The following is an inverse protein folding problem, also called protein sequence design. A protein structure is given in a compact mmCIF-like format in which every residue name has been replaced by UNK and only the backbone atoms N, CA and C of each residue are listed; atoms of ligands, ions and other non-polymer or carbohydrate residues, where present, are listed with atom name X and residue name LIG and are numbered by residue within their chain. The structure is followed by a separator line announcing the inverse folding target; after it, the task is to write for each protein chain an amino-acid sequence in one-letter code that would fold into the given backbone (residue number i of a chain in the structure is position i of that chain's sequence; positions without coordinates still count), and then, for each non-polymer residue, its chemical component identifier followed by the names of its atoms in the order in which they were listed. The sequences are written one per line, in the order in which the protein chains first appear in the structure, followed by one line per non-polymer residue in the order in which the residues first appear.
data_IF_846474779503
#
_entry.id   IF_846474779503
#
_cell.length_a   1.000
_cell.length_b   1.000
_cell.length_c   1.000
_cell.angle_alpha   90.00
_cell.angle_beta   90.00
_cell.angle_gamma   90.00
#
_symmetry.space_group_name_H-M   'P 1'
#
loop_
_entity.id
_entity.type
_entity.pdbx_description
1 polymer ?
#
# COMPACT_ATOMS: atom_id res chain seq x y z
N UNK A 1 12.33 -1.32 44.39
CA UNK A 1 12.76 -0.35 43.71
C UNK A 1 14.26 -0.32 43.27
N UNK A 2 14.93 -0.03 42.25
CA UNK A 2 15.95 0.40 41.21
C UNK A 2 16.46 -0.30 40.48
N UNK A 3 16.35 -0.65 39.53
CA UNK A 3 16.21 0.58 38.07
C UNK A 3 17.36 -0.40 37.66
N UNK A 4 16.49 -0.82 36.04
CA UNK A 4 17.42 -1.57 35.02
C UNK A 4 17.63 -0.24 34.11
N UNK A 5 18.25 0.49 34.69
CA UNK A 5 18.47 1.80 34.02
C UNK A 5 20.07 1.65 32.94
N UNK A 6 19.99 2.11 31.98
CA UNK A 6 21.06 2.34 30.84
C UNK A 6 21.69 2.36 31.05
N UNK A 7 23.20 1.29 31.48
CA UNK A 7 24.45 2.20 31.63
C UNK A 7 25.04 3.27 30.06
N UNK A 8 25.31 4.31 30.58
CA UNK A 8 25.71 5.18 29.34
C UNK A 8 27.01 5.76 29.10
N UNK A 9 27.78 4.43 30.03
CA UNK A 9 29.34 4.17 29.32
C UNK A 9 29.65 2.71 28.54
N UNK A 10 28.44 2.37 28.25
CA UNK A 10 28.36 1.14 26.86
C UNK A 10 29.65 1.23 26.08
N UNK A 11 31.25 0.75 26.07
CA UNK A 11 32.01 1.20 24.31
C UNK A 11 30.88 0.93 23.37
N UNK A 12 30.82 1.72 21.95
CA UNK A 12 30.10 1.08 20.60
C UNK A 12 30.64 -0.17 20.30
N UNK A 13 31.59 -0.50 20.94
CA UNK A 13 32.37 -1.46 19.88
C UNK A 13 32.24 -3.10 21.29
N UNK A 14 31.67 -2.98 22.29
CA UNK A 14 30.93 -4.20 23.43
C UNK A 14 30.23 -5.27 22.65
N UNK A 15 29.22 -4.47 21.84
CA UNK A 15 28.17 -5.55 21.06
C UNK A 15 29.18 -5.64 19.70
N UNK A 16 30.02 -6.97 19.45
CA UNK A 16 30.03 -7.75 18.37
C UNK A 16 29.01 -7.89 17.61
N UNK A 17 28.31 -7.26 16.62
CA UNK A 17 26.88 -7.39 15.61
C UNK A 17 27.09 -9.02 15.48
N UNK A 18 28.55 -9.69 15.22
CA UNK A 18 29.21 -11.33 14.77
C UNK A 18 28.28 -12.01 15.69
N UNK A 19 27.99 -11.85 17.39
CA UNK A 19 27.86 -12.47 18.37
C UNK A 19 26.20 -12.16 18.75
N UNK A 20 25.37 -12.12 17.80
CA UNK A 20 23.83 -12.38 18.16
C UNK A 20 24.29 -14.09 17.79
N UNK A 21 24.39 -14.51 19.20
CA UNK A 21 24.44 -16.50 18.21
C UNK A 21 22.72 -16.47 18.08
N UNK A 22 22.12 -16.46 17.31
CA UNK A 22 20.85 -17.00 16.76
C UNK A 22 21.12 -18.70 16.82
N UNK A 23 20.30 -18.75 18.02
CA UNK A 23 20.50 -20.47 18.07
C UNK A 23 19.90 -20.99 16.82
N UNK A 24 20.78 -21.91 16.70
CA UNK A 24 20.28 -22.87 15.33
C UNK A 24 19.00 -23.03 14.94
N UNK A 25 18.18 -23.19 16.03
CA UNK A 25 16.65 -23.31 15.36
C UNK A 25 16.15 -21.97 14.80
N UNK A 26 16.19 -20.86 15.77
CA UNK A 26 15.71 -19.51 14.63
C UNK A 26 16.46 -19.17 13.72
N UNK A 27 17.52 -19.95 13.17
CA UNK A 27 18.50 -19.46 11.90
C UNK A 27 17.18 -20.37 10.99
N UNK A 28 17.34 -21.53 11.10
CA UNK A 28 16.21 -22.54 10.47
C UNK A 28 15.03 -22.02 10.60
N UNK A 29 14.33 -21.34 11.19
CA UNK A 29 13.25 -20.97 11.64
C UNK A 29 12.72 -19.61 10.56
N UNK A 30 14.03 -18.48 10.41
CA UNK A 30 14.20 -17.64 9.46
C UNK A 30 13.53 -18.40 8.05
N UNK A 31 14.52 -18.98 7.38
CA UNK A 31 15.02 -19.49 6.40
C UNK A 31 13.65 -20.72 5.79
N UNK A 32 12.18 -21.39 7.00
CA UNK A 32 11.35 -21.94 6.88
C UNK A 32 10.66 -21.05 6.78
N UNK A 33 10.54 -19.71 7.13
CA UNK A 33 9.22 -18.44 7.55
C UNK A 33 9.80 -17.76 5.76
N UNK A 34 11.09 -17.36 5.13
CA UNK A 34 11.64 -17.19 4.00
C UNK A 34 10.60 -18.03 2.85
N UNK A 35 11.45 -19.14 3.06
CA UNK A 35 10.67 -20.29 1.75
C UNK A 35 9.27 -20.36 1.98
N UNK A 36 8.55 -20.44 2.91
CA UNK A 36 6.79 -20.25 3.19
C UNK A 36 6.18 -19.09 2.54
N UNK A 37 7.11 -17.69 2.71
CA UNK A 37 6.33 -16.36 2.04
C UNK A 37 6.77 -16.29 0.70
N UNK A 38 8.18 -17.16 -0.24
CA UNK A 38 8.53 -17.33 -1.10
C UNK A 38 7.40 -18.36 -2.48
N UNK A 39 6.78 -19.20 -1.50
CA UNK A 39 5.71 -20.45 -1.84
C UNK A 39 4.76 -19.66 -2.52
N UNK A 40 4.37 -18.58 -1.40
CA UNK A 40 3.05 -18.25 -1.29
C UNK A 40 2.59 -17.16 -1.88
N UNK A 41 3.86 -15.87 -1.62
CA UNK A 41 3.40 -14.81 -1.81
C UNK A 41 3.23 -14.89 -3.32
N UNK A 42 2.38 -14.21 -4.23
CA UNK A 42 2.09 -13.75 -5.26
C UNK A 42 2.38 -12.48 -5.71
N UNK A 43 2.72 -11.70 -6.36
CA UNK A 43 3.27 -10.22 -7.13
C UNK A 43 1.69 -10.28 -7.71
N UNK A 44 1.03 -9.03 -7.15
CA UNK A 44 -0.28 -8.33 -7.81
C UNK A 44 0.09 -7.72 -9.27
N UNK A 45 -0.59 -8.38 -10.43
CA UNK A 45 -0.06 -7.52 -11.75
C UNK A 45 -1.45 -6.81 -11.62
N UNK A 46 -0.68 -5.17 -12.05
CA UNK A 46 -1.88 -4.10 -12.15
C UNK A 46 -1.24 -4.02 -13.80
N UNK A 47 -2.07 -3.27 -14.42
CA UNK A 47 -1.69 -2.32 -15.83
C UNK A 47 -2.68 -1.06 -15.37
N UNK A 48 -1.62 0.20 -16.39
CA UNK A 48 -2.41 1.68 -16.42
C UNK A 48 -3.77 1.51 -17.21
N UNK A 49 -4.73 2.47 -16.53
CA UNK A 49 -5.70 1.74 -16.86
C UNK A 49 -6.70 1.28 -16.47
N UNK A 50 -6.39 0.65 -15.16
CA UNK A 50 -7.22 -0.59 -14.64
C UNK A 50 -8.38 0.31 -13.70
N UNK A 51 -9.00 -0.19 -13.22
CA UNK A 51 -9.78 0.11 -12.33
C UNK A 51 -9.80 -0.85 -10.59
N UNK A 52 -9.52 0.18 -9.68
CA UNK A 52 -8.98 -0.58 -8.41
C UNK A 52 -9.36 0.33 -7.12
N UNK A 53 -9.76 -0.26 -5.69
CA UNK A 53 -10.07 0.45 -4.79
C UNK A 53 -8.86 0.72 -4.22
N UNK A 54 -9.17 1.60 -3.48
CA UNK A 54 -7.76 2.01 -2.63
C UNK A 54 -8.52 1.86 -1.00
N UNK A 55 -7.43 1.67 -0.39
CA UNK A 55 -7.55 0.95 1.49
C UNK A 55 -7.52 2.48 2.47
N UNK A 56 -8.64 2.69 2.72
CA UNK A 56 -9.16 3.56 4.23
C UNK A 56 -8.30 3.67 5.27
N UNK A 57 -7.33 2.44 5.55
CA UNK A 57 -7.05 2.52 6.43
C UNK A 57 -6.15 3.51 6.92
N UNK A 58 -5.48 3.98 6.44
CA UNK A 58 -4.65 5.19 6.65
C UNK A 58 -5.07 6.62 6.64
N UNK A 59 -6.23 6.62 6.26
CA UNK A 59 -6.49 8.03 6.38
C UNK A 59 -7.57 8.50 7.10
N UNK A 60 -7.16 9.58 7.97
CA UNK A 60 -7.73 10.08 8.94
C UNK A 60 -8.80 11.06 8.86
N UNK A 61 -9.09 11.69 8.05
CA UNK A 61 -9.93 13.05 7.25
C UNK A 61 -11.11 12.17 6.14
N UNK A 62 -11.64 10.97 6.30
CA UNK A 62 -12.54 10.57 5.70
C UNK A 62 -13.87 11.31 6.45
N UNK A 63 -14.84 11.24 5.98
CA UNK A 63 -16.25 11.68 6.67
C UNK A 63 -17.09 10.75 7.13
N UNK A 64 -16.81 10.63 8.84
CA UNK A 64 -17.55 9.68 9.34
C UNK A 64 -17.07 9.12 10.33
N UNK A 65 -17.61 8.15 11.39
CA UNK A 65 -16.79 7.52 12.18
C UNK A 65 -16.31 6.06 11.83
N UNK A 66 -15.40 5.76 12.18
CA UNK A 66 -14.28 4.79 11.83
C UNK A 66 -15.10 3.74 11.08
N UNK A 67 -15.81 3.12 12.43
CA UNK A 67 -16.68 2.42 12.32
C UNK A 67 -17.99 2.32 11.42
N UNK A 68 -17.99 3.22 10.26
CA UNK A 68 -19.19 3.40 9.64
C UNK A 68 -18.65 3.64 7.89
N UNK A 69 -17.27 3.66 8.04
CA UNK A 69 -16.30 3.95 6.72
C UNK A 69 -16.01 2.77 6.39
N UNK A 70 -15.94 2.88 4.84
CA UNK A 70 -15.86 1.87 4.05
C UNK A 70 -14.14 1.67 3.99
N UNK A 71 -14.23 0.54 4.28
CA UNK A 71 -12.55 0.37 4.06
C UNK A 71 -12.00 0.21 2.70
N UNK A 72 -12.24 0.13 1.71
CA UNK A 72 -12.31 0.44 0.80
C UNK A 72 -12.87 1.72 -0.15
N UNK A 73 -12.08 2.13 -0.96
CA UNK A 73 -12.98 3.42 -1.29
C UNK A 73 -12.72 3.61 -3.04
N UNK A 74 -13.64 4.05 -3.99
CA UNK A 74 -13.51 4.08 -4.77
C UNK A 74 -13.62 2.85 -6.47
N UNK A 75 -13.80 3.09 -7.23
CA UNK A 75 -12.99 2.87 -8.46
C UNK A 75 -12.36 3.69 -8.76
N UNK A 76 -10.68 3.56 -8.88
CA UNK A 76 -9.83 4.89 -9.09
C UNK A 76 -9.08 3.88 -10.28
N UNK A 77 -8.78 5.05 -11.19
CA UNK A 77 -7.74 4.65 -12.62
C UNK A 77 -6.56 4.32 -12.22
N UNK A 78 -5.52 3.60 -12.51
CA UNK A 78 -4.69 3.61 -12.59
C UNK A 78 -3.78 4.44 -13.53
N UNK A 79 -2.73 5.72 -13.15
CA UNK A 79 -2.54 6.47 -13.86
C UNK A 79 -0.61 5.75 -14.08
N UNK A 80 0.03 5.49 -13.03
CA UNK A 80 1.05 4.94 -13.60
C UNK A 80 1.13 3.69 -12.62
N UNK A 81 2.93 3.14 -12.89
CA UNK A 81 3.35 2.56 -11.98
C UNK A 81 5.25 2.56 -11.97
N UNK A 82 5.12 3.59 -10.57
CA UNK A 82 6.61 4.51 -10.52
C UNK A 82 7.68 3.08 -9.89
N UNK A 83 6.38 1.55 -9.61
CA UNK A 83 7.84 0.70 -9.44
C UNK A 83 7.19 -0.62 -9.01
N UNK A 84 7.67 -1.51 -8.75
CA UNK A 84 7.04 -3.22 -8.27
C UNK A 84 6.06 -3.34 -7.10
N UNK A 85 6.38 -2.14 -6.38
CA UNK A 85 5.38 -2.34 -5.20
C UNK A 85 4.89 -1.10 -5.13
N UNK A 86 4.77 -0.21 -5.81
CA UNK A 86 3.84 0.96 -5.93
C UNK A 86 3.24 1.23 -6.91
N UNK A 87 1.99 2.11 -6.77
CA UNK A 87 0.68 1.89 -7.86
C UNK A 87 1.09 3.87 -7.78
N UNK A 88 0.43 4.39 -9.58
CA UNK A 88 -0.25 5.69 -9.03
C UNK A 88 -1.33 5.63 -9.85
N UNK A 89 -2.95 6.61 -8.47
CA UNK A 89 -3.85 6.28 -8.83
C UNK A 89 -4.59 7.87 -9.08
N UNK A 90 -5.22 7.69 -9.98
CA UNK A 90 -6.29 9.42 -9.89
C UNK A 90 -7.12 9.30 -9.16
N UNK A 91 -6.54 10.26 -7.74
CA UNK A 91 -7.52 10.15 -6.76
C UNK A 91 -8.81 11.09 -7.31
N UNK A 92 -10.22 11.28 -7.23
CA UNK A 92 -10.97 12.03 -7.21
C UNK A 92 -11.87 12.30 -5.61
N UNK A 93 -12.56 13.44 -5.91
CA UNK A 93 -13.55 13.96 -4.49
C UNK A 93 -12.76 14.50 -3.40
N UNK A 94 -12.96 13.43 -2.43
CA UNK A 94 -12.07 13.53 -0.75
C UNK A 94 -11.32 13.67 -0.59
N UNK A 95 -10.27 12.81 -1.65
CA UNK A 95 -9.03 12.23 -1.64
C UNK A 95 -7.83 12.84 -2.45
N UNK A 96 -8.49 13.91 -3.58
CA UNK A 96 -7.72 14.36 -4.56
C UNK A 96 -6.85 14.99 -3.77
N UNK A 97 -6.80 15.58 -2.80
CA UNK A 97 -5.63 16.58 -2.08
C UNK A 97 -5.11 15.15 -1.01
N UNK A 98 -4.97 13.78 -1.40
CA UNK A 98 -4.05 13.01 -0.88
C UNK A 98 -3.14 12.43 -1.84
N UNK A 99 -1.72 11.98 -1.51
CA UNK A 99 -0.82 11.32 -2.34
C UNK A 99 -1.38 9.84 -2.69
N UNK A 100 -1.34 10.54 -4.61
CA UNK A 100 -1.79 9.41 -5.18
C UNK A 100 -0.79 8.44 -5.89
N UNK A 101 0.46 8.09 -4.61
CA UNK A 101 1.03 6.63 -5.26
C UNK A 101 0.40 5.83 -3.71
N UNK A 102 -0.06 4.96 -4.20
CA UNK A 102 0.12 3.75 -2.85
C UNK A 102 0.92 2.53 -3.05
N UNK A 103 0.98 1.78 -1.65
CA UNK A 103 1.96 0.43 -2.57
C UNK A 103 0.42 -0.73 -2.50
N UNK A 104 1.27 -1.55 -3.21
CA UNK A 104 0.28 -2.26 -4.02
C UNK A 104 -0.68 -3.36 -3.06
N UNK A 105 -0.27 -3.73 -1.59
CA UNK A 105 -0.71 -3.92 -0.96
C UNK A 105 -2.26 -3.33 -0.17
N UNK A 106 -2.07 -1.81 -0.56
CA UNK A 106 -3.36 -1.29 -0.25
C UNK A 106 -4.88 -0.41 -0.66
N UNK A 107 -3.99 -1.64 -2.22
CA UNK A 107 -4.73 -1.72 -3.57
C UNK A 107 -5.93 -3.09 -3.82
N UNK A 108 -6.49 -2.99 -4.31
CA UNK A 108 -7.54 -4.20 -4.19
C UNK A 108 -8.05 -3.91 -6.49
N UNK A 109 -8.22 -4.82 -6.80
CA UNK A 109 -8.64 -4.94 -8.18
C UNK A 109 -10.21 -4.60 -8.07
N UNK A 110 -10.77 -3.52 -8.44
CA UNK A 110 -12.59 -3.56 -8.67
C UNK A 110 -13.22 -4.69 -9.63
N UNK A 111 -13.73 -5.16 -9.14
CA UNK A 111 -14.84 -6.30 -9.94
C UNK A 111 -16.15 -5.38 -9.86
N UNK A 112 -16.67 -5.46 -11.39
CA UNK A 112 -17.91 -4.88 -11.44
C UNK A 112 -19.15 -5.76 -11.03
N UNK A 113 -20.27 -5.35 -10.27
CA UNK A 113 -21.03 -6.17 -9.75
C UNK A 113 -21.67 -6.90 -11.31
N UNK A 114 -22.11 -8.02 -11.17
CA UNK A 114 -22.24 -8.73 -12.16
C UNK A 114 -24.29 -8.56 -12.08
N UNK A 115 -25.04 -7.84 -13.10
CA UNK A 115 -26.66 -7.86 -13.18
C UNK A 115 -26.97 -8.86 -13.21
N UNK A 116 -26.55 -10.00 -13.63
CA UNK A 116 -27.51 -11.15 -14.04
C UNK A 116 -27.56 -11.86 -12.49
N UNK A 117 -26.52 -11.74 -11.73
CA UNK A 117 -26.69 -12.67 -10.47
C UNK A 117 -27.94 -12.04 -9.50
N UNK A 118 -27.82 -10.34 -9.48
CA UNK A 118 -28.54 -9.57 -8.31
C UNK A 118 -29.66 -9.05 -9.09
N UNK A 119 -30.91 -9.12 -10.39
CA UNK A 119 -31.12 -8.13 -10.38
C UNK A 119 -31.97 -7.06 -10.01
N UNK A 120 -32.25 -7.21 -9.10
CA UNK A 120 -32.56 -6.24 -8.06
C UNK A 120 -32.17 -5.37 -7.50
N UNK A 121 -30.65 -5.46 -7.78
CA UNK A 121 -29.67 -4.29 -7.12
C UNK A 121 -29.58 -3.02 -7.78
N UNK A 122 -30.08 -2.06 -7.61
CA UNK A 122 -29.60 -0.07 -8.45
C UNK A 122 -28.26 -0.26 -8.00
N UNK A 123 -27.40 -0.55 -9.29
CA UNK A 123 -26.76 0.44 -9.96
C UNK A 123 -26.01 1.66 -8.61
N UNK A 124 -25.24 1.99 -7.57
CA UNK A 124 -24.56 3.49 -7.12
C UNK A 124 -23.88 3.85 -8.52
N UNK A 125 -23.98 5.25 -8.70
CA UNK A 125 -23.30 6.11 -9.59
C UNK A 125 -21.66 5.92 -9.23
N UNK A 126 -21.08 5.39 -10.41
CA UNK A 126 -19.78 5.51 -10.20
C UNK A 126 -19.34 6.98 -10.77
N UNK A 127 -18.20 7.50 -9.96
CA UNK A 127 -17.95 8.77 -10.14
C UNK A 127 -16.84 8.28 -10.50
N UNK A 128 -16.41 7.99 -12.16
CA UNK A 128 -15.15 7.78 -12.86
C UNK A 128 -14.64 8.89 -13.08
N UNK A 129 -13.10 9.66 -12.81
CA UNK A 129 -12.33 10.88 -13.15
C UNK A 129 -12.36 10.58 -14.36
N UNK A 130 -12.80 11.92 -15.28
CA UNK A 130 -12.21 11.66 -16.60
C UNK A 130 -10.75 11.93 -16.68
N UNK A 131 -10.28 10.56 -17.26
CA UNK A 131 -8.80 10.20 -17.29
C UNK A 131 -8.13 11.35 -18.22
N UNK A 132 -8.07 12.42 -18.42
CA UNK A 132 -6.72 13.43 -18.60
C UNK A 132 -5.78 12.48 -18.39
N UNK A 133 -4.96 12.08 -19.78
CA UNK A 133 -3.80 11.95 -20.21
C UNK A 133 -2.52 12.89 -20.05
N UNK A 134 -2.07 13.05 -18.69
CA UNK A 134 -1.21 13.68 -18.32
C UNK A 134 -0.46 13.50 -19.06
N UNK A 135 0.08 14.06 -20.54
CA UNK A 135 1.42 14.88 -21.06
C UNK A 135 2.55 14.76 -19.85
N UNK A 136 3.66 13.48 -19.72
CA UNK A 136 4.69 14.23 -19.28
C UNK A 136 5.58 15.32 -18.97
N UNK A 137 5.26 15.77 -18.12
CA UNK A 137 6.22 17.11 -17.81
C UNK A 137 7.62 17.39 -17.80
N UNK A 138 7.98 17.62 -18.84
CA UNK A 138 9.79 17.30 -19.26
C UNK A 138 10.08 18.59 -17.63
N UNK A 139 10.41 17.62 -16.63
CA UNK A 139 11.75 18.29 -16.06
C UNK A 139 12.98 19.38 -16.61
N UNK A 140 12.49 20.42 -17.09
CA UNK A 140 14.13 21.34 -17.62
C UNK A 140 15.13 21.00 -16.29
N UNK A 141 16.34 20.00 -16.35
CA UNK A 141 17.22 20.79 -15.26
C UNK A 141 17.74 22.02 -15.45
N UNK A 142 17.59 22.85 -14.20
CA UNK A 142 18.61 23.84 -14.20
C UNK A 142 19.57 23.66 -13.69
N UNK A 143 20.84 23.60 -14.10
CA UNK A 143 22.93 23.31 -13.88
C UNK A 143 22.68 24.78 -13.87
N UNK A 144 22.89 25.01 -12.32
CA UNK A 144 23.70 26.67 -12.07
C UNK A 144 25.41 26.33 -12.66
#
# INVERSE_FOLDING_TARGET
MLEKGWNLRLPTNTLRKDFIDIHPTASSFNIMLHKKWDKSHKVPKFKVGDLVLVSTLNFNNIKGPKKLEDSYVGPFVIVGLPGTNAVQVELSGELANKHPTFPVTLIKTYQPAEEKLFPLRNPTPLTVPPVEHSEYKKIKKIIK
#
